data_IF_795448840877
#
_entry.id   IF_795448840877
#
_cell.length_a   1.000
_cell.length_b   1.000
_cell.length_c   1.000
_cell.angle_alpha   90.00
_cell.angle_beta   90.00
_cell.angle_gamma   90.00
#
_symmetry.space_group_name_H-M   'P 1'
#
loop_
_entity.id
_entity.type
_entity.pdbx_description
1 polymer ?
#
# COMPACT_ATOMS: atom_id res chain seq x y z
N UNK A 1 38.27 34.64 47.53
CA UNK A 1 37.38 34.46 46.19
C UNK A 1 37.75 33.25 45.12
N UNK A 2 36.44 32.65 45.10
CA UNK A 2 36.34 31.37 43.86
C UNK A 2 35.43 31.22 43.24
N UNK A 3 35.72 31.30 41.74
CA UNK A 3 35.18 31.63 40.28
C UNK A 3 34.49 30.24 40.48
N UNK A 4 32.46 30.30 40.20
CA UNK A 4 32.04 29.17 40.00
C UNK A 4 32.21 29.06 38.38
N UNK A 5 32.79 28.46 37.68
CA UNK A 5 32.30 28.05 36.38
C UNK A 5 31.29 27.18 35.80
N UNK A 6 30.02 28.00 35.39
CA UNK A 6 29.03 27.42 34.87
C UNK A 6 29.68 26.83 33.94
N UNK A 7 29.10 25.33 33.49
CA UNK A 7 29.31 24.66 32.69
C UNK A 7 27.90 24.43 31.97
N UNK A 8 27.94 25.43 30.51
CA UNK A 8 26.19 25.37 29.80
C UNK A 8 26.57 24.07 29.17
N UNK A 9 25.75 22.78 29.65
CA UNK A 9 25.56 22.34 28.44
C UNK A 9 25.08 22.16 27.85
N UNK A 10 25.69 22.56 26.45
CA UNK A 10 24.70 22.53 24.86
C UNK A 10 24.12 21.53 24.85
N UNK A 11 22.34 21.31 25.51
CA UNK A 11 22.14 20.21 24.56
C UNK A 11 21.34 20.49 22.86
N UNK A 12 22.24 20.35 22.09
CA UNK A 12 22.23 19.82 20.58
C UNK A 12 20.40 19.45 20.49
N UNK A 13 19.99 19.96 19.57
CA UNK A 13 18.73 19.30 19.78
C UNK A 13 18.67 18.11 18.80
N UNK A 14 18.74 17.19 19.14
CA UNK A 14 18.44 15.50 18.76
C UNK A 14 17.60 16.04 17.18
N UNK A 15 18.05 15.99 16.16
CA UNK A 15 17.36 16.18 14.81
C UNK A 15 16.81 14.47 14.39
N UNK A 16 15.63 14.54 15.02
CA UNK A 16 15.29 13.49 14.83
C UNK A 16 15.24 12.93 13.50
N UNK A 17 16.36 12.07 13.03
CA UNK A 17 16.27 11.55 11.98
C UNK A 17 15.50 10.69 11.50
N UNK A 18 15.05 10.85 10.42
CA UNK A 18 13.79 9.78 10.05
C UNK A 18 14.33 8.54 10.01
N UNK A 19 13.68 7.49 10.14
CA UNK A 19 14.61 6.01 10.22
C UNK A 19 14.24 5.68 8.84
N UNK A 20 15.36 4.93 8.79
CA UNK A 20 15.09 3.95 7.35
C UNK A 20 14.26 2.91 7.74
N UNK A 21 12.99 3.22 6.84
CA UNK A 21 11.52 2.01 6.94
C UNK A 21 12.24 0.94 5.77
N UNK A 22 12.90 1.06 4.58
CA UNK A 22 12.83 0.03 3.70
C UNK A 22 13.99 0.54 3.01
N UNK A 23 15.10 -0.53 2.49
CA UNK A 23 16.27 -0.56 1.77
C UNK A 23 15.80 -1.08 0.57
N UNK A 24 15.65 -0.28 -0.94
CA UNK A 24 15.38 -1.05 -2.29
C UNK A 24 16.91 -2.12 -2.53
N UNK A 25 16.36 -2.99 -3.89
CA UNK A 25 17.38 -3.75 -4.46
C UNK A 25 18.79 -2.85 -4.61
N UNK A 26 18.64 -1.53 -5.61
CA UNK A 26 19.43 -0.83 -5.75
C UNK A 26 19.80 0.07 -4.61
N UNK A 27 19.83 -0.11 -3.65
CA UNK A 27 20.40 0.14 -2.12
C UNK A 27 19.38 1.91 -2.24
N UNK A 28 18.44 1.90 -2.42
CA UNK A 28 18.01 3.44 -2.00
C UNK A 28 17.20 3.40 -1.18
N UNK A 29 17.74 4.03 -0.03
CA UNK A 29 16.79 4.43 1.28
C UNK A 29 16.20 4.94 1.15
N UNK A 30 14.61 4.74 1.97
CA UNK A 30 13.29 5.06 1.62
C UNK A 30 13.08 5.38 3.25
N UNK A 31 13.08 6.64 3.57
CA UNK A 31 12.69 7.20 5.59
C UNK A 31 11.37 7.33 5.72
N UNK A 32 11.41 7.33 6.80
CA UNK A 32 9.86 7.85 7.39
C UNK A 32 9.47 9.34 6.97
N UNK A 33 8.64 10.07 7.29
CA UNK A 33 7.98 11.38 7.09
C UNK A 33 8.29 12.13 8.92
N UNK A 34 8.24 12.95 8.58
CA UNK A 34 7.97 14.03 10.01
C UNK A 34 6.89 13.91 10.71
N UNK A 35 6.01 13.50 11.88
CA UNK A 35 5.07 13.19 12.48
C UNK A 35 4.58 15.35 12.85
N UNK A 36 3.24 15.58 12.27
CA UNK A 36 2.72 16.77 12.21
C UNK A 36 1.96 16.85 13.57
N UNK A 37 1.95 16.03 14.74
CA UNK A 37 1.50 15.86 15.55
C UNK A 37 0.19 14.84 15.84
N UNK A 38 0.04 14.23 14.60
CA UNK A 38 -0.66 12.56 14.45
C UNK A 38 -0.45 12.14 15.90
N UNK A 39 0.71 11.58 15.86
CA UNK A 39 1.76 10.64 16.18
C UNK A 39 1.03 10.59 17.96
N UNK A 40 1.72 12.07 18.01
CA UNK A 40 1.35 12.91 20.01
C UNK A 40 0.09 12.67 20.40
N UNK A 41 -1.25 13.19 19.61
CA UNK A 41 -2.30 12.84 19.67
C UNK A 41 -2.77 11.48 20.23
N UNK A 42 -2.35 10.55 19.21
CA UNK A 42 -2.56 9.14 19.29
C UNK A 42 -1.99 8.94 20.84
N UNK A 43 -0.71 9.00 21.13
CA UNK A 43 0.11 8.57 22.21
C UNK A 43 -0.53 9.15 23.44
N UNK A 44 -0.68 10.26 23.68
CA UNK A 44 -1.44 10.71 24.80
C UNK A 44 -3.20 10.66 25.20
N UNK A 45 -3.59 10.26 24.17
CA UNK A 45 -5.31 9.68 24.08
C UNK A 45 -4.58 7.91 24.65
N UNK A 46 -3.74 7.31 24.30
CA UNK A 46 -3.19 5.72 24.54
C UNK A 46 -2.88 5.57 26.03
N UNK A 47 -2.06 7.04 26.29
CA UNK A 47 -1.17 7.01 27.84
C UNK A 47 -2.61 7.21 28.80
N UNK A 48 -3.86 7.32 28.44
CA UNK A 48 -4.73 7.62 29.37
C UNK A 48 -5.31 6.24 29.47
N UNK A 49 -5.30 5.38 28.69
CA UNK A 49 -6.00 4.15 28.51
C UNK A 49 -5.11 2.90 27.79
N UNK A 50 -3.72 3.06 28.02
CA UNK A 50 -3.15 2.20 27.87
C UNK A 50 -3.09 0.26 27.29
N UNK A 51 -4.24 0.29 27.76
CA UNK A 51 -4.93 -1.34 27.49
C UNK A 51 -5.93 -1.33 26.29
N UNK A 52 -5.87 -0.22 25.86
CA UNK A 52 -7.47 -0.02 25.08
C UNK A 52 -7.36 0.26 23.65
N UNK A 53 -7.18 -1.21 22.70
CA UNK A 53 -7.02 -1.50 21.85
C UNK A 53 -7.11 -0.91 20.74
N UNK A 54 -8.22 -0.09 20.44
CA UNK A 54 -9.10 0.98 19.44
C UNK A 54 -7.92 2.40 19.60
N UNK A 55 -7.53 2.77 21.12
CA UNK A 55 -6.47 3.45 20.83
C UNK A 55 -4.88 2.85 20.65
N UNK A 56 -4.79 1.38 20.61
CA UNK A 56 -3.26 0.97 19.96
C UNK A 56 -3.68 1.11 18.36
N UNK A 57 -4.89 0.70 17.91
CA UNK A 57 -4.96 0.34 16.50
C UNK A 57 -4.84 2.28 16.08
N UNK A 58 -5.45 2.70 16.74
CA UNK A 58 -5.62 4.83 16.03
C UNK A 58 -3.88 5.34 16.01
N UNK A 59 -2.85 4.77 16.88
CA UNK A 59 -1.39 5.23 17.04
C UNK A 59 -0.90 4.39 16.03
N UNK A 60 -0.87 2.46 15.82
CA UNK A 60 0.03 2.70 14.60
C UNK A 60 -0.63 2.96 13.73
N UNK A 61 -1.96 3.38 13.22
CA UNK A 61 -2.37 4.02 12.22
C UNK A 61 -1.74 5.70 11.87
N UNK A 62 -1.56 6.21 12.85
CA UNK A 62 -1.00 7.63 12.23
C UNK A 62 0.38 7.86 12.60
N UNK A 63 1.42 6.60 13.05
CA UNK A 63 2.79 6.36 12.45
C UNK A 63 2.62 5.56 11.21
N UNK A 64 1.28 5.30 10.57
CA UNK A 64 1.38 4.97 9.29
C UNK A 64 1.22 6.06 8.44
N UNK A 65 0.70 6.82 8.47
CA UNK A 65 0.34 8.56 7.90
C UNK A 65 1.78 8.60 7.67
N UNK A 66 2.61 8.61 8.45
CA UNK A 66 3.81 9.09 8.53
C UNK A 66 4.80 8.17 8.02
N UNK A 67 4.68 7.36 7.45
CA UNK A 67 5.45 6.07 6.84
C UNK A 67 6.78 5.67 8.01
N UNK A 68 6.21 5.68 9.10
CA UNK A 68 6.82 4.86 10.27
C UNK A 68 6.74 3.52 10.39
N UNK A 69 6.13 2.56 9.62
CA UNK A 69 6.11 1.64 9.18
C UNK A 69 6.76 0.41 9.87
N UNK A 70 7.55 0.66 10.87
CA UNK A 70 8.23 -0.52 11.66
C UNK A 70 8.02 -0.46 13.29
N UNK A 71 7.67 1.00 13.17
CA UNK A 71 7.00 1.28 14.83
C UNK A 71 5.42 0.83 14.93
N UNK A 72 4.65 1.01 13.54
CA UNK A 72 3.29 0.62 13.52
C UNK A 72 3.20 -0.58 13.86
N UNK A 73 4.16 -1.57 13.13
CA UNK A 73 4.10 -2.79 12.78
C UNK A 73 4.64 -3.38 14.31
N UNK A 74 5.61 -2.87 15.07
CA UNK A 74 5.58 -2.84 16.79
C UNK A 74 4.43 -2.21 17.19
N UNK A 75 3.43 -1.66 17.31
CA UNK A 75 2.39 -0.89 17.99
C UNK A 75 1.39 -1.81 17.59
N UNK A 76 1.03 -2.63 16.97
CA UNK A 76 0.06 -3.75 16.28
C UNK A 76 0.16 -4.75 16.46
N UNK A 77 1.31 -5.09 16.90
CA UNK A 77 1.81 -6.09 17.36
C UNK A 77 2.16 -6.61 19.17
N UNK A 78 1.47 -5.38 19.78
CA UNK A 78 1.35 -5.20 20.80
C UNK A 78 0.14 -5.28 21.39
N UNK A 79 -0.98 -4.79 20.36
CA UNK A 79 -2.35 -4.98 19.98
C UNK A 79 -2.82 -6.12 20.41
N UNK A 80 -2.42 -7.16 19.35
CA UNK A 80 -2.50 -8.55 19.00
C UNK A 80 -1.80 -9.13 20.67
N UNK A 81 -0.61 -8.68 21.33
CA UNK A 81 -0.77 -9.33 22.68
C UNK A 81 -1.69 -9.26 23.82
N UNK A 82 -2.29 -8.00 23.31
CA UNK A 82 -3.86 -8.12 24.23
C UNK A 82 -4.74 -8.39 23.59
N UNK A 83 -5.03 -8.82 22.40
CA UNK A 83 -6.71 -9.12 21.12
C UNK A 83 -6.06 -10.03 20.60
N UNK A 84 -5.25 -11.39 20.71
CA UNK A 84 -4.80 -11.82 19.92
C UNK A 84 -5.95 -12.55 18.79
N UNK A 85 -7.71 -12.32 18.63
CA UNK A 85 -8.35 -12.57 17.83
C UNK A 85 -8.69 -11.35 17.60
N UNK A 86 -8.15 -10.43 17.09
CA UNK A 86 -8.51 -9.17 16.73
C UNK A 86 -8.50 -8.58 15.42
N UNK A 87 -9.21 -9.41 14.36
CA UNK A 87 -8.87 -8.92 12.73
C UNK A 87 -8.62 -7.82 11.94
N UNK A 88 -8.75 -6.91 12.44
CA UNK A 88 -8.61 -5.51 12.08
C UNK A 88 -7.27 -5.23 12.52
N UNK A 89 -6.17 -5.75 14.06
CA UNK A 89 -4.78 -5.75 14.17
C UNK A 89 -4.19 -6.81 12.94
N UNK A 90 -4.50 -7.76 12.51
CA UNK A 90 -4.09 -8.55 11.59
C UNK A 90 -3.96 -7.83 9.90
N UNK A 91 -5.23 -7.05 10.45
CA UNK A 91 -5.35 -6.24 9.03
C UNK A 91 -4.33 -5.06 8.56
N UNK A 92 -4.10 -4.47 9.71
CA UNK A 92 -3.50 -3.37 9.37
C UNK A 92 -1.68 -3.78 9.38
N UNK A 93 -1.54 -4.82 10.81
CA UNK A 93 -0.13 -5.16 10.48
C UNK A 93 0.50 -5.76 9.46
N UNK A 94 -0.47 -7.29 8.56
CA UNK A 94 -0.25 -7.17 6.85
C UNK A 94 -0.31 -6.70 6.08
N UNK A 95 -0.79 -5.35 6.12
CA UNK A 95 -0.42 -3.97 5.31
C UNK A 95 0.57 -3.37 5.51
N UNK A 96 1.41 -3.47 6.69
CA UNK A 96 2.57 -2.54 7.01
C UNK A 96 3.82 -4.06 6.38
N UNK A 97 3.63 -4.68 6.95
CA UNK A 97 4.27 -5.98 6.28
C UNK A 97 4.26 -6.17 4.95
N UNK A 98 3.15 -5.55 4.13
CA UNK A 98 3.03 -5.48 2.41
C UNK A 98 4.14 -4.54 2.53
N UNK A 99 4.04 -3.38 3.13
CA UNK A 99 4.71 -1.93 2.65
C UNK A 99 6.26 -1.83 2.70
N UNK A 100 6.71 -2.69 3.76
CA UNK A 100 8.12 -3.22 4.16
C UNK A 100 8.82 -4.34 3.46
N UNK A 101 8.17 -5.02 2.53
CA UNK A 101 8.14 -6.19 1.43
C UNK A 101 8.52 -7.31 2.38
N UNK A 102 7.78 -7.79 3.30
CA UNK A 102 7.79 -8.90 4.71
C UNK A 102 7.04 -9.90 4.15
N UNK A 103 6.71 -9.80 2.96
CA UNK A 103 5.05 -10.98 1.88
C UNK A 103 4.61 -11.70 2.76
N UNK A 104 5.85 -12.69 3.28
CA UNK A 104 5.25 -14.17 3.81
C UNK A 104 4.74 -13.61 5.18
N UNK A 105 4.96 -12.74 5.84
CA UNK A 105 4.25 -12.15 7.26
C UNK A 105 2.88 -11.54 7.05
N UNK A 106 2.96 -11.11 5.79
CA UNK A 106 1.74 -10.37 5.08
C UNK A 106 0.62 -11.30 4.92
N UNK A 107 1.27 -12.29 3.95
CA UNK A 107 0.00 -13.68 3.94
C UNK A 107 -0.40 -14.10 5.09
N UNK A 108 0.34 -14.81 6.12
CA UNK A 108 -0.04 -15.10 7.41
C UNK A 108 -0.80 -14.18 8.34
N UNK A 109 -0.71 -12.96 8.28
CA UNK A 109 -1.60 -11.64 9.35
C UNK A 109 -2.80 -12.24 8.50
N UNK A 110 -3.04 -11.82 7.33
CA UNK A 110 -3.85 -11.37 6.58
C UNK A 110 -4.79 -12.24 6.34
N UNK A 111 -3.91 -13.80 5.79
CA UNK A 111 -4.90 -14.91 6.28
C UNK A 111 -5.80 -15.49 7.62
N UNK A 112 -4.88 -14.83 8.30
CA UNK A 112 -6.00 -15.04 10.17
C UNK A 112 -7.14 -14.18 10.18
N UNK A 113 -6.56 -12.93 9.73
CA UNK A 113 -7.72 -11.91 9.65
C UNK A 113 -8.95 -12.53 9.18
N UNK A 114 -8.91 -13.09 7.40
CA UNK A 114 -9.37 -13.44 6.77
C UNK A 114 -10.96 -14.57 7.69
N UNK A 115 -9.73 -15.43 8.09
CA UNK A 115 -10.71 -16.59 9.37
C UNK A 115 -11.21 -15.84 10.24
N UNK A 116 -10.58 -14.63 10.95
CA UNK A 116 -10.95 -13.97 11.94
C UNK A 116 -12.65 -13.58 11.63
N UNK A 117 -12.60 -12.46 10.62
CA UNK A 117 -13.71 -11.72 10.54
C UNK A 117 -13.32 -11.56 8.49
N UNK A 118 -14.26 -11.89 7.42
CA UNK A 118 -14.30 -12.24 6.18
C UNK A 118 -14.82 -10.84 6.08
N UNK A 119 -15.31 -10.04 6.77
CA UNK A 119 -16.47 -8.98 6.49
C UNK A 119 -15.30 -7.62 6.25
N UNK A 120 -14.38 -7.95 6.72
CA UNK A 120 -13.29 -6.47 6.56
C UNK A 120 -12.62 -6.76 5.16
N UNK A 121 -13.19 -5.22 4.40
CA UNK A 121 -12.56 -5.08 3.41
C UNK A 121 -11.30 -5.32 2.81
N UNK A 122 -10.49 -4.17 3.67
CA UNK A 122 -8.93 -4.20 3.73
C UNK A 122 -8.29 -5.23 3.69
N UNK A 123 -8.84 -6.70 4.38
CA UNK A 123 -7.71 -8.10 4.78
C UNK A 123 -8.77 -8.54 3.22
N UNK A 124 -9.16 -8.56 2.31
CA UNK A 124 -9.69 -9.51 0.91
C UNK A 124 -8.54 -8.31 0.45
N UNK A 125 -8.72 -6.92 -0.18
CA UNK A 125 -7.81 -6.40 -0.57
C UNK A 125 -6.30 -6.34 -0.50
N UNK A 126 -5.53 -6.15 0.45
CA UNK A 126 -4.42 -6.74 0.68
C UNK A 126 -3.87 -8.09 0.33
N UNK A 127 -4.48 -9.12 0.66
CA UNK A 127 -4.24 -10.57 0.51
C UNK A 127 -4.73 -10.92 -0.89
N UNK A 128 -5.25 -10.10 -1.47
CA UNK A 128 -5.23 -9.49 -2.87
C UNK A 128 -3.63 -9.43 -3.80
N UNK A 129 -3.47 -8.11 -2.82
CA UNK A 129 -2.12 -7.56 -3.33
C UNK A 129 -1.07 -8.52 -2.97
N UNK A 130 -0.99 -9.12 -1.59
CA UNK A 130 -0.02 -10.31 -1.97
C UNK A 130 -0.03 -11.16 -2.52
N UNK A 131 -0.97 -12.41 -2.83
CA UNK A 131 -1.04 -13.01 -3.64
C UNK A 131 -0.67 -12.56 -5.30
N UNK A 132 -0.72 -11.48 -5.76
CA UNK A 132 -0.06 -11.15 -6.83
C UNK A 132 0.76 -10.65 -6.92
N UNK A 133 1.24 -9.75 -5.39
CA UNK A 133 3.32 -9.70 -5.48
C UNK A 133 3.71 -11.34 -5.92
N UNK A 134 3.24 -12.18 -4.95
CA UNK A 134 3.92 -13.68 -5.36
C UNK A 134 3.33 -14.54 -6.74
N UNK A 135 2.92 -13.80 -7.59
CA UNK A 135 2.26 -14.35 -9.01
C UNK A 135 1.30 -15.16 -8.85
N UNK A 136 0.83 -15.33 -7.91
CA UNK A 136 -0.73 -16.40 -7.38
C UNK A 136 -1.54 -15.52 -7.92
N UNK A 137 -1.87 -15.34 -9.20
CA UNK A 137 -2.62 -14.34 -9.99
C UNK A 137 -4.41 -14.91 -9.60
N UNK A 138 -4.20 -16.35 -9.62
CA UNK A 138 -5.68 -16.61 -9.72
C UNK A 138 -6.02 -16.70 -8.06
N UNK A 139 -4.96 -16.80 -6.75
CA UNK A 139 -5.63 -16.88 -5.61
C UNK A 139 -6.08 -15.05 -5.70
N UNK A 140 -4.99 -14.13 -6.26
CA UNK A 140 -5.22 -12.75 -6.54
C UNK A 140 -6.62 -12.27 -6.92
N UNK A 141 -7.11 -12.49 -8.07
CA UNK A 141 -8.36 -12.56 -8.68
C UNK A 141 -9.43 -12.89 -7.42
N UNK A 142 -9.39 -14.44 -7.19
CA UNK A 142 -10.41 -14.45 -6.00
C UNK A 142 -10.51 -13.73 -4.27
N UNK A 143 -9.28 -13.09 -4.22
CA UNK A 143 -9.33 -12.30 -3.21
C UNK A 143 -10.41 -10.93 -3.63
N UNK A 144 -9.90 -10.32 -4.78
CA UNK A 144 -10.53 -8.86 -5.00
C UNK A 144 -12.09 -9.02 -5.10
N UNK A 145 -12.12 -10.23 -5.87
CA UNK A 145 -13.57 -10.82 -5.88
C UNK A 145 -14.50 -11.01 -5.24
N UNK A 146 -13.78 -10.58 -3.88
CA UNK A 146 -14.60 -11.23 -2.49
C UNK A 146 -14.34 -9.57 -1.95
N UNK A 147 -13.15 -8.86 -2.04
CA UNK A 147 -13.21 -7.28 -1.64
C UNK A 147 -14.22 -6.60 -2.41
N UNK A 148 -14.49 -6.75 -3.94
CA UNK A 148 -15.43 -6.08 -4.70
C UNK A 148 -15.99 -5.57 -4.16
N UNK A 149 -17.53 -6.33 -3.69
CA UNK A 149 -18.76 -5.83 -3.08
C UNK A 149 -18.99 -5.54 -1.75
N UNK A 150 -18.16 -5.80 -1.47
CA UNK A 150 -17.86 -5.09 0.30
C UNK A 150 -17.18 -3.71 0.43
N UNK A 151 -16.55 -3.03 -0.75
CA UNK A 151 -16.20 -2.26 -1.21
C UNK A 151 -16.09 -1.15 -0.41
N UNK A 152 -16.03 -0.29 0.32
CA UNK A 152 -16.70 0.96 1.45
C UNK A 152 -16.79 2.18 0.57
N UNK A 153 -16.51 2.34 -0.38
CA UNK A 153 -16.54 3.15 -1.47
C UNK A 153 -16.31 3.26 -2.96
N UNK A 154 -16.57 4.18 -3.98
CA UNK A 154 -15.97 4.10 -5.35
C UNK A 154 -15.08 4.14 -5.68
N UNK A 155 -14.17 4.53 -4.73
CA UNK A 155 -12.79 4.93 -4.65
C UNK A 155 -12.08 3.32 -4.40
N UNK A 156 -12.15 2.80 -3.82
CA UNK A 156 -12.18 1.82 -3.30
C UNK A 156 -12.44 0.35 -3.98
N UNK A 157 -13.39 1.08 -4.53
CA UNK A 157 -14.49 -0.28 -5.50
C UNK A 157 -13.22 -0.27 -7.13
N UNK A 158 -12.83 1.21 -7.19
CA UNK A 158 -12.26 1.11 -8.34
C UNK A 158 -10.67 0.83 -8.47
N UNK A 159 -10.30 0.72 -7.03
CA UNK A 159 -8.78 0.15 -6.57
C UNK A 159 -9.46 -1.75 -6.84
N UNK A 160 -10.50 -2.05 -6.38
CA UNK A 160 -10.94 -3.73 -6.10
C UNK A 160 -10.82 -4.10 -7.84
N UNK A 161 -11.68 -3.42 -8.77
CA UNK A 161 -11.76 -3.41 -9.72
C UNK A 161 -10.52 -3.77 -10.54
N UNK A 162 -9.69 -2.68 -10.55
CA UNK A 162 -8.27 -2.41 -11.47
C UNK A 162 -7.38 -3.57 -10.56
N UNK A 163 -7.56 -4.23 -9.56
CA UNK A 163 -6.25 -5.16 -9.51
C UNK A 163 -7.01 -6.63 -10.21
N UNK A 164 -8.35 -6.43 -9.74
CA UNK A 164 -9.26 -7.92 -10.34
C UNK A 164 -9.11 -8.04 -11.81
N UNK A 165 -8.80 -6.91 -12.49
CA UNK A 165 -8.55 -6.49 -13.59
C UNK A 165 -7.45 -7.58 -14.40
N UNK A 166 -6.70 -6.78 -13.55
CA UNK A 166 -4.74 -7.00 -13.56
C UNK A 166 -4.67 -8.46 -13.09
N UNK A 167 -5.59 -9.45 -12.05
CA UNK A 167 -5.30 -10.65 -12.16
C UNK A 167 -6.23 -11.69 -12.71
N UNK A 168 -7.04 -10.90 -13.14
CA UNK A 168 -7.67 -12.01 -14.70
C UNK A 168 -7.06 -12.01 -15.51
N UNK A 169 -6.21 -10.55 -16.03
CA UNK A 169 -5.51 -11.07 -17.21
C UNK A 169 -4.12 -11.46 -17.16
N UNK A 170 -3.44 -11.51 -16.13
CA UNK A 170 -2.37 -12.19 -15.79
C UNK A 170 -2.50 -13.61 -15.36
N UNK A 171 -3.60 -14.01 -14.97
CA UNK A 171 -4.05 -15.54 -14.98
C UNK A 171 -4.24 -16.05 -16.69
N UNK A 172 -4.36 -15.56 -17.49
CA UNK A 172 -4.84 -15.79 -18.92
C UNK A 172 -6.46 -15.80 -19.03
N UNK A 173 -7.38 -15.28 -18.16
CA UNK A 173 -8.51 -15.25 -17.47
C UNK A 173 -9.11 -13.68 -18.72
N UNK A 174 -8.80 -13.85 -19.77
CA UNK A 174 -9.19 -12.53 -20.90
C UNK A 174 -10.63 -12.58 -20.85
N UNK A 175 -11.91 -13.76 -20.94
CA UNK A 175 -12.74 -13.12 -21.18
C UNK A 175 -13.23 -12.31 -19.82
N UNK A 176 -12.82 -12.89 -18.85
CA UNK A 176 -13.59 -12.69 -17.67
C UNK A 176 -12.70 -11.21 -17.23
N UNK A 177 -11.65 -11.07 -17.79
CA UNK A 177 -11.39 -9.69 -17.55
C UNK A 177 -11.95 -8.55 -18.52
N UNK A 178 -12.74 -9.08 -19.57
CA UNK A 178 -13.31 -7.99 -20.68
C UNK A 178 -14.84 -7.67 -19.81
N UNK A 179 -15.46 -8.94 -19.19
CA UNK A 179 -16.74 -8.99 -18.58
C UNK A 179 -16.88 -8.61 -17.45
N UNK A 180 -15.78 -7.93 -16.72
CA UNK A 180 -15.23 -7.32 -15.54
C UNK A 180 -15.65 -5.37 -16.32
N UNK A 181 -14.81 -5.35 -17.09
CA UNK A 181 -14.56 -3.70 -17.90
C UNK A 181 -16.38 -3.69 -18.36
N UNK A 182 -17.14 -4.60 -18.70
CA UNK A 182 -18.25 -4.15 -19.69
C UNK A 182 -19.30 -3.98 -18.37
N UNK A 183 -19.10 -4.66 -17.08
CA UNK A 183 -20.11 -4.00 -16.04
C UNK A 183 -19.70 -2.33 -15.84
N UNK A 184 -18.97 -1.70 -16.07
CA UNK A 184 -18.76 -0.28 -16.12
C UNK A 184 -19.57 0.17 -14.38
N UNK A 185 -18.63 -1.00 -13.48
CA UNK A 185 -18.78 -0.31 -12.55
C UNK A 185 -18.44 1.44 -12.19
N UNK A 186 -19.36 2.43 -11.13
CA UNK A 186 -19.32 3.32 -10.82
C UNK A 186 -17.88 3.54 -10.32
N UNK A 187 -17.47 5.01 -11.38
CA UNK A 187 -15.92 5.19 -11.27
C UNK A 187 -16.06 6.94 -10.17
N UNK A 188 -15.11 6.80 -9.59
CA UNK A 188 -15.02 7.92 -8.80
C UNK A 188 -14.60 9.21 -9.28
N UNK A 189 -14.55 10.15 -8.87
CA UNK A 189 -14.08 11.52 -9.76
C UNK A 189 -13.30 11.37 -10.23
N UNK A 190 -12.75 12.47 -11.19
CA UNK A 190 -11.52 12.52 -11.73
C UNK A 190 -10.31 12.84 -10.75
N UNK A 191 -9.14 12.04 -10.84
CA UNK A 191 -8.15 12.41 -9.95
C UNK A 191 -7.88 10.71 -9.37
N UNK A 192 -8.71 9.72 -9.37
CA UNK A 192 -8.50 8.86 -8.67
C UNK A 192 -7.70 8.03 -9.83
N UNK A 193 -6.38 7.47 -9.52
CA UNK A 193 -4.96 6.92 -10.19
C UNK A 193 -6.18 5.33 -10.75
N UNK A 194 -6.83 4.74 -10.02
CA UNK A 194 -7.30 3.52 -10.34
C UNK A 194 -8.66 3.72 -11.68
N UNK A 195 -9.16 5.26 -11.25
CA UNK A 195 -10.39 5.04 -12.19
C UNK A 195 -9.84 5.63 -13.77
N UNK A 196 -8.64 6.28 -13.97
CA UNK A 196 -7.56 6.51 -14.92
C UNK A 196 -7.39 5.41 -15.71
N UNK A 197 -6.85 4.38 -14.74
CA UNK A 197 -6.23 2.97 -15.37
C UNK A 197 -7.37 2.13 -15.84
N UNK A 198 -8.86 1.96 -15.31
CA UNK A 198 -9.98 1.78 -15.81
C UNK A 198 -9.76 2.02 -17.06
N UNK A 199 -10.30 3.22 -17.81
CA UNK A 199 -10.41 4.50 -18.52
C UNK A 199 -9.53 3.68 -19.57
N UNK A 200 -8.15 3.71 -19.18
CA UNK A 200 -7.24 2.97 -20.24
C UNK A 200 -7.02 1.44 -20.80
N UNK A 201 -8.00 0.70 -19.50
CA UNK A 201 -8.21 -0.76 -19.85
C UNK A 201 -9.73 -1.11 -20.82
N UNK A 202 -10.38 -0.25 -20.73
CA UNK A 202 -11.81 -0.01 -22.05
C UNK A 202 -11.46 0.42 -23.20
N UNK A 203 -10.00 1.21 -23.49
CA UNK A 203 -9.96 1.97 -24.53
C UNK A 203 -10.36 3.26 -24.65
N UNK A 204 -10.90 3.95 -23.44
CA UNK A 204 -11.34 5.15 -23.59
C UNK A 204 -10.43 5.95 -23.32
N UNK A 205 -8.78 6.13 -23.44
CA UNK A 205 -8.10 6.88 -23.33
C UNK A 205 -6.58 6.17 -23.74
N UNK A 206 -5.79 6.88 -24.57
CA UNK A 206 -4.67 6.37 -24.93
C UNK A 206 -3.65 6.02 -23.77
N UNK A 207 -2.20 5.45 -23.64
CA UNK A 207 -1.16 5.14 -22.80
C UNK A 207 -0.85 6.53 -22.31
N UNK A 208 -0.56 7.80 -23.53
CA UNK A 208 -0.20 8.67 -23.13
C UNK A 208 -1.07 9.93 -22.58
N UNK A 209 -2.36 9.36 -22.71
CA UNK A 209 -3.59 10.28 -22.26
C UNK A 209 -4.23 9.88 -20.38
N UNK A 210 -3.40 8.73 -19.91
CA UNK A 210 -3.75 8.31 -18.41
C UNK A 210 -3.02 9.48 -17.61
N UNK A 211 -1.79 9.91 -17.79
CA UNK A 211 -1.59 11.07 -16.71
C UNK A 211 -2.21 12.79 -17.24
N UNK A 212 -2.85 13.42 -15.97
CA UNK A 212 -3.48 14.74 -15.90
C UNK A 212 -2.32 15.55 -15.58
N UNK A 213 -1.96 16.82 -15.67
CA UNK A 213 -1.59 17.63 -14.87
C UNK A 213 -1.47 17.60 -13.07
N UNK A 214 -2.48 16.79 -12.58
CA UNK A 214 -2.93 16.81 -11.41
C UNK A 214 -2.21 15.69 -11.09
N UNK A 215 -1.50 14.77 -11.63
CA UNK A 215 -1.10 13.72 -11.30
C UNK A 215 0.31 13.74 -10.69
N UNK A 216 0.59 14.92 -9.69
CA UNK A 216 2.25 15.23 -9.46
C UNK A 216 2.80 13.94 -7.96
N UNK A 217 1.73 13.60 -7.02
CA UNK A 217 2.30 12.61 -6.27
C UNK A 217 3.31 11.60 -6.47
N UNK A 218 4.27 10.83 -5.33
CA UNK A 218 5.04 10.51 -5.79
C UNK A 218 4.32 8.97 -5.75
N UNK A 219 2.85 8.80 -5.05
CA UNK A 219 2.15 7.64 -4.94
C UNK A 219 1.33 7.56 -6.13
N UNK A 220 0.86 8.66 -6.58
CA UNK A 220 0.03 8.66 -7.99
C UNK A 220 0.93 8.68 -9.09
N UNK A 221 2.04 8.91 -9.15
CA UNK A 221 2.78 8.58 -10.40
C UNK A 221 3.39 7.36 -10.20
N UNK A 222 3.42 6.45 -9.04
CA UNK A 222 3.72 5.03 -8.65
C UNK A 222 2.94 4.15 -9.92
N UNK A 223 1.64 4.33 -8.86
CA UNK A 223 0.22 3.46 -9.17
C UNK A 223 -0.50 3.72 -10.72
N UNK A 224 -0.08 5.17 -11.17
CA UNK A 224 -0.26 4.90 -12.68
C UNK A 224 0.69 4.33 -14.19
N UNK A 225 2.12 4.49 -13.41
CA UNK A 225 2.94 3.77 -14.14
C UNK A 225 3.28 2.41 -14.24
N UNK A 226 2.78 1.62 -12.96
CA UNK A 226 2.68 0.09 -12.96
C UNK A 226 1.51 -0.33 -13.82
N UNK A 227 0.21 0.73 -13.47
CA UNK A 227 -0.96 0.01 -14.51
C UNK A 227 -1.44 0.31 -16.09
N UNK A 228 -0.04 1.41 -16.26
CA UNK A 228 0.36 1.28 -17.36
C UNK A 228 0.97 0.19 -18.44
N UNK A 229 2.58 0.10 -17.64
CA UNK A 229 3.00 -1.12 -17.41
C UNK A 229 2.81 -2.92 -17.78
N UNK A 230 1.80 -2.89 -16.46
CA UNK A 230 1.22 -4.22 -16.80
C UNK A 230 -0.07 -4.30 -17.87
N UNK A 231 -0.60 -2.58 -18.28
CA UNK A 231 -1.33 -2.75 -19.99
C UNK A 231 -0.50 -3.38 -20.87
N UNK A 232 0.64 -2.85 -20.99
CA UNK A 232 1.64 -3.18 -22.38
C UNK A 232 1.93 -5.09 -22.20
N UNK A 233 1.97 -5.09 -20.84
CA UNK A 233 2.80 -6.35 -20.91
C UNK A 233 2.02 -7.50 -20.96
N UNK A 234 0.17 -7.46 -20.53
CA UNK A 234 -0.65 -7.63 -21.22
C UNK A 234 -0.77 -8.52 -23.04
N UNK A 235 -0.37 -7.19 -23.25
CA UNK A 235 -0.57 -7.04 -25.06
C UNK A 235 0.67 -7.35 -25.54
N UNK A 236 1.68 -8.46 -24.72
CA UNK A 236 3.14 -8.74 -24.84
C UNK A 236 3.90 -7.76 -25.24
N UNK A 237 4.28 -6.23 -25.31
CA UNK A 237 4.73 -5.74 -24.96
C UNK A 237 6.03 -5.32 -24.17
N UNK A 238 6.67 -6.30 -23.83
CA UNK A 238 7.68 -6.12 -22.84
C UNK A 238 8.41 -5.30 -22.69
N UNK A 239 9.23 -4.38 -23.80
CA UNK A 239 10.12 -3.51 -23.28
C UNK A 239 9.14 -2.15 -23.36
N UNK A 240 8.07 -1.43 -23.71
CA UNK A 240 7.44 -0.49 -23.43
C UNK A 240 6.93 -0.65 -21.61
N UNK A 241 6.48 -2.23 -21.53
CA UNK A 241 6.05 -2.49 -19.79
C UNK A 241 7.07 -2.49 -19.21
N UNK A 242 8.30 -2.77 -19.51
CA UNK A 242 9.95 -1.84 -19.01
C UNK A 242 9.81 -0.79 -18.39
N UNK A 243 9.76 -0.07 -19.20
CA UNK A 243 10.27 1.46 -19.06
C UNK A 243 9.11 1.84 -18.07
N UNK A 244 8.08 1.44 -18.28
CA UNK A 244 6.57 1.72 -17.25
C UNK A 244 7.38 1.56 -15.88
N UNK A 245 7.08 0.23 -15.72
CA UNK A 245 8.05 -0.11 -14.50
C UNK A 245 9.36 0.88 -13.65
N UNK A 246 10.15 1.01 -14.79
CA UNK A 246 11.18 2.09 -14.45
C UNK A 246 11.03 3.49 -13.70
N UNK A 247 9.66 4.11 -14.49
CA UNK A 247 8.98 5.11 -14.14
C UNK A 247 8.52 4.94 -12.81
N UNK A 248 7.68 3.73 -12.58
CA UNK A 248 6.92 3.78 -11.02
C UNK A 248 8.15 3.54 -10.36
N UNK A 249 9.07 2.69 -10.14
CA UNK A 249 10.07 2.96 -9.28
C UNK A 249 10.66 4.34 -9.45
N UNK A 250 10.79 4.75 -10.39
CA UNK A 250 12.14 6.27 -10.42
C UNK A 250 10.82 7.13 -9.58
N UNK A 251 9.44 7.08 -9.10
CA UNK A 251 8.84 8.19 -8.87
C UNK A 251 9.24 8.13 -7.01
N UNK A 252 9.81 7.22 -6.83
CA UNK A 252 9.69 7.62 -5.11
C UNK A 252 8.85 7.03 -4.34
N UNK A 253 7.69 6.93 -4.75
CA UNK A 253 6.04 6.43 -4.45
C UNK A 253 6.48 5.05 -3.80
N UNK A 254 7.19 4.56 -2.43
CA UNK A 254 8.15 3.24 -2.42
C UNK A 254 7.00 2.37 -1.21
N UNK A 255 5.27 3.30 -0.82
CA UNK A 255 4.67 2.42 -0.05
C UNK A 255 3.39 1.91 -1.05
N UNK A 256 3.70 2.56 -2.60
CA UNK A 256 2.47 2.57 -3.44
C UNK A 256 2.52 0.89 -3.71
N UNK A 257 1.56 0.58 -3.79
CA UNK A 257 1.33 -1.12 -4.52
C UNK A 257 2.23 -1.21 -5.89
N UNK A 258 1.52 -0.30 -6.59
CA UNK A 258 2.47 0.23 -8.26
C UNK A 258 3.82 0.38 -8.12
N UNK A 259 4.43 0.52 -7.25
CA UNK A 259 6.24 0.43 -6.96
C UNK A 259 6.85 -0.94 -6.60
N UNK A 260 5.71 -1.19 -5.51
CA UNK A 260 6.20 -2.82 -4.99
C UNK A 260 6.26 -4.02 -6.00
N UNK A 261 5.52 -3.63 -6.65
CA UNK A 261 5.08 -5.05 -8.08
C UNK A 261 6.19 -4.52 -8.73
N UNK A 262 6.14 -3.06 -9.68
CA UNK A 262 7.13 -2.76 -10.09
C UNK A 262 8.66 -3.38 -10.29
N UNK A 263 9.09 -3.55 -9.02
CA UNK A 263 10.49 -3.39 -7.93
C UNK A 263 10.56 -5.30 -8.30
N UNK A 264 9.23 -6.19 -8.27
CA UNK A 264 9.50 -7.34 -8.52
C UNK A 264 9.52 -7.80 -10.71
N UNK A 265 8.88 -7.02 -11.31
CA UNK A 265 8.75 -7.24 -12.64
C UNK A 265 10.38 -7.17 -13.32
N UNK A 266 10.75 -5.56 -12.55
CA UNK A 266 12.02 -5.72 -13.15
C UNK A 266 13.35 -6.21 -12.83
N UNK A 267 12.81 -7.09 -11.64
CA UNK A 267 14.03 -8.05 -11.35
C UNK A 267 14.28 -9.92 -12.12
N UNK A 268 12.90 -9.50 -13.57
CA UNK A 268 13.01 -10.67 -13.72
C UNK A 268 13.99 -10.42 -15.39
N UNK A 269 14.74 -11.30 -15.30
CA UNK A 269 15.56 -12.01 -16.75
C UNK A 269 14.48 -11.89 -17.90
#
# INVERSE_FOLDING_TARGET
MAAMSTLLSLVAPLCLLQSVEYRSPAGVEYRSQRDTGAIARAESALAADPRNVDRIIALGVAQSGVRQYREAIATFTRGLGLAPNNALLYRWRGHRYLSTRQFDKAMDDLQRGAKLDSTIYGIWYHLGIVQFVRRDFRGAADAFTRALPISPDSAERAGSTDWLWMSLSRAGRKADAQALLDRRPDTPNAGNAYAQRLRLYRGEVSPDSVFTPADTSDIQVATLSYGIGNWYLVRGDSAKARSWFERSVASGGWPAFGLIVSEIELRRK
#
